data_IF_743850776020
#
_entry.id   IF_743850776020
#
_cell.length_a   1.000
_cell.length_b   1.000
_cell.length_c   1.000
_cell.angle_alpha   90.00
_cell.angle_beta   90.00
_cell.angle_gamma   90.00
#
_symmetry.space_group_name_H-M   'P 1'
#
loop_
_entity.id
_entity.type
_entity.pdbx_description
1 polymer ?
#
# COMPACT_ATOMS: atom_id res chain seq x y z
N UNK A 1 -4.76 7.68 -3.84
CA UNK A 1 -3.85 6.49 -3.15
C UNK A 1 -4.78 6.51 -2.14
N UNK A 2 -5.18 5.12 -1.51
CA UNK A 2 -5.94 5.77 -0.05
C UNK A 2 -5.23 4.26 0.53
N UNK A 3 -5.47 4.04 1.88
CA UNK A 3 -4.68 3.01 2.50
C UNK A 3 -5.79 2.72 3.62
N UNK A 4 -7.03 1.85 3.62
CA UNK A 4 -7.80 1.43 4.24
C UNK A 4 -7.34 0.11 5.12
N UNK A 5 -7.57 -0.14 6.52
CA UNK A 5 -7.55 -1.32 7.36
C UNK A 5 -9.07 -2.41 7.12
N UNK A 6 -9.04 -3.25 7.09
CA UNK A 6 -10.43 -4.32 7.15
C UNK A 6 -10.93 -4.31 8.73
N UNK A 7 -10.81 -3.17 9.34
CA UNK A 7 -11.79 -2.81 10.66
C UNK A 7 -11.36 -4.17 11.79
N UNK A 8 -9.88 -4.97 11.33
CA UNK A 8 -9.59 -6.46 12.75
C UNK A 8 -7.95 -5.39 12.94
N UNK A 9 -8.09 -5.91 14.08
CA UNK A 9 -6.81 -5.97 14.76
C UNK A 9 -5.50 -6.80 14.40
N UNK A 10 -5.85 -7.54 13.10
CA UNK A 10 -4.84 -8.28 12.32
C UNK A 10 -4.13 -7.83 12.01
N UNK A 11 -3.59 -6.73 11.25
CA UNK A 11 -2.38 -5.49 10.41
C UNK A 11 -3.00 -6.08 9.30
N UNK A 12 -3.93 -6.37 8.44
CA UNK A 12 -4.46 -6.49 6.82
C UNK A 12 -4.93 -4.97 6.89
N UNK A 13 -4.43 -4.66 5.61
CA UNK A 13 -4.95 -3.25 5.11
C UNK A 13 -5.24 -3.60 3.43
N UNK A 14 -6.02 -2.67 2.81
CA UNK A 14 -5.90 -2.66 1.61
C UNK A 14 -5.32 -1.30 1.00
N UNK A 15 -4.81 -1.62 -0.08
CA UNK A 15 -4.57 0.02 -0.43
C UNK A 15 -4.70 0.00 -2.10
N UNK A 16 -5.44 1.21 -2.16
CA UNK A 16 -6.08 1.66 -3.08
C UNK A 16 -5.52 2.58 -4.42
N UNK A 17 -5.21 2.57 -5.54
CA UNK A 17 -4.79 3.63 -6.57
C UNK A 17 -5.81 3.62 -7.77
N UNK A 18 -6.45 5.02 -7.63
CA UNK A 18 -7.11 5.33 -8.73
C UNK A 18 -5.92 5.90 -9.93
N UNK A 19 -6.16 5.62 -10.99
CA UNK A 19 -5.31 6.67 -12.04
C UNK A 19 -5.67 6.20 -12.79
N UNK A 20 -5.64 7.70 -14.02
CA UNK A 20 -6.72 8.75 -15.15
C UNK A 20 -5.93 8.02 -16.14
N UNK A 21 -4.87 7.29 -16.18
CA UNK A 21 -4.52 6.47 -17.39
C UNK A 21 -4.20 5.14 -16.40
N UNK A 22 -4.76 3.94 -17.03
CA UNK A 22 -3.95 2.39 -16.97
C UNK A 22 -2.67 2.71 -16.57
N UNK A 23 -2.23 1.92 -16.29
CA UNK A 23 -0.92 2.09 -15.86
C UNK A 23 0.12 0.84 -14.95
N UNK A 24 1.05 0.09 -15.16
CA UNK A 24 1.45 -1.13 -13.86
C UNK A 24 1.86 -0.41 -12.89
N UNK A 25 1.38 -0.52 -11.70
CA UNK A 25 1.15 -0.48 -10.42
C UNK A 25 2.18 -1.34 -9.42
N UNK A 26 2.97 -0.81 -8.37
CA UNK A 26 3.58 -1.49 -7.52
C UNK A 26 3.23 -1.02 -6.47
N UNK A 27 2.91 -2.01 -5.22
CA UNK A 27 2.82 -1.17 -3.74
C UNK A 27 4.26 -1.84 -3.05
N UNK A 28 4.46 -1.07 -2.94
CA UNK A 28 6.05 -1.37 -1.40
C UNK A 28 5.45 -0.62 -0.12
N UNK A 29 5.92 -1.27 0.89
CA UNK A 29 5.78 -1.17 2.28
C UNK A 29 6.61 -1.24 2.91
N UNK A 30 7.05 -0.09 3.75
CA UNK A 30 8.20 0.09 4.91
C UNK A 30 7.90 -0.09 6.41
N UNK A 31 9.08 -0.81 7.22
CA UNK A 31 8.39 -0.33 8.35
C UNK A 31 9.59 1.42 8.70
N UNK A 32 9.43 1.68 10.16
CA UNK A 32 9.89 3.21 10.56
C UNK A 32 11.64 3.23 9.72
N UNK A 33 12.24 1.96 10.06
CA UNK A 33 13.68 1.45 9.87
C UNK A 33 14.58 2.03 8.27
N UNK A 34 13.09 1.74 7.83
CA UNK A 34 13.11 1.64 5.60
C UNK A 34 13.19 0.95 4.92
N UNK A 35 13.33 -0.81 6.24
CA UNK A 35 13.20 -1.88 5.79
C UNK A 35 12.25 -2.17 5.01
N UNK A 36 11.84 -2.78 3.68
CA UNK A 36 11.31 -3.28 3.41
C UNK A 36 10.61 -4.52 3.04
N UNK A 37 9.12 -4.01 4.00
CA UNK A 37 8.24 -5.22 4.64
C UNK A 37 7.54 -6.07 3.81
N UNK A 38 6.66 -5.13 2.86
CA UNK A 38 5.78 -5.66 1.61
C UNK A 38 6.49 -5.56 0.11
N UNK A 39 6.04 -6.09 -0.90
CA UNK A 39 6.83 -5.69 -1.96
C UNK A 39 5.69 -6.59 -3.34
N UNK A 40 4.77 -5.87 -3.82
CA UNK A 40 3.87 -6.50 -4.56
C UNK A 40 3.11 -6.17 -5.89
N UNK A 41 2.65 -6.32 -6.97
CA UNK A 41 2.31 -5.84 -7.95
C UNK A 41 0.51 -5.82 -7.87
N UNK A 42 -0.07 -4.62 -7.94
CA UNK A 42 -1.18 -4.36 -7.62
C UNK A 42 -1.81 -4.12 -8.87
N UNK A 43 -3.50 -5.00 -8.63
CA UNK A 43 -4.03 -5.37 -9.96
C UNK A 43 -5.75 -5.04 -9.55
N UNK A 44 -6.28 -4.75 -11.35
CA UNK A 44 -7.51 -3.78 -11.56
C UNK A 44 -6.90 -3.40 -12.92
N UNK A 45 -7.66 -2.12 -13.46
CA UNK A 45 -7.43 -1.76 -14.45
C UNK A 45 -7.39 0.38 -14.18
N UNK A 46 -7.87 1.13 -14.15
CA UNK A 46 -8.30 2.58 -13.91
C UNK A 46 -8.12 2.61 -12.16
N UNK A 47 -8.58 1.54 -11.51
CA UNK A 47 -8.06 1.45 -10.26
C UNK A 47 -7.56 0.22 -9.27
N UNK A 48 -6.45 0.09 -9.14
CA UNK A 48 -5.51 -0.63 -8.53
C UNK A 48 -5.64 -0.89 -7.37
N UNK A 49 -5.46 -2.29 -6.95
CA UNK A 49 -5.82 -2.72 -5.63
C UNK A 49 -4.79 -3.86 -5.16
N UNK A 50 -4.46 -3.50 -4.11
CA UNK A 50 -3.74 -4.79 -3.53
C UNK A 50 -3.96 -4.60 -1.65
N UNK A 51 -4.13 -6.23 -1.42
CA UNK A 51 -4.17 -6.19 0.57
C UNK A 51 -2.68 -6.65 0.63
N UNK A 52 -2.42 -6.10 1.64
CA UNK A 52 -1.10 -6.75 2.39
C UNK A 52 -1.44 -6.55 4.02
N UNK A 53 -0.43 -7.09 4.60
CA UNK A 53 -0.41 -7.70 6.29
C UNK A 53 1.03 -6.98 6.51
N UNK A 54 1.05 -6.52 7.94
CA UNK A 54 2.56 -6.17 8.77
C UNK A 54 2.68 -7.11 9.68
N UNK A 55 3.78 -7.11 9.91
CA UNK A 55 3.72 -8.15 11.21
C UNK A 55 3.25 -7.50 12.28
N UNK A 56 3.47 -6.52 12.68
CA UNK A 56 3.67 -5.82 14.23
C UNK A 56 2.82 -4.68 14.17
N UNK A 57 2.21 -4.28 15.36
CA UNK A 57 1.88 -2.79 15.64
C UNK A 57 2.95 -1.93 15.48
N UNK A 58 3.13 -0.63 14.71
CA UNK A 58 4.22 0.49 14.55
C UNK A 58 3.77 1.38 13.42
N UNK A 59 4.42 2.16 13.15
CA UNK A 59 4.22 3.01 12.27
C UNK A 59 4.67 2.41 10.38
N UNK A 60 4.11 1.94 9.71
CA UNK A 60 4.39 2.04 7.93
C UNK A 60 4.27 3.16 6.96
N UNK A 61 5.62 3.54 5.92
CA UNK A 61 5.12 4.03 4.85
C UNK A 61 4.67 3.25 3.62
N UNK A 62 3.52 3.34 3.75
CA UNK A 62 3.12 2.73 2.10
C UNK A 62 3.45 3.68 1.13
N UNK A 63 3.56 2.71 -0.28
CA UNK A 63 4.07 3.54 -1.59
C UNK A 63 3.33 2.99 -2.74
N UNK A 64 2.50 3.69 -2.91
CA UNK A 64 2.37 3.01 -4.63
C UNK A 64 3.08 3.45 -5.57
N UNK A 65 3.52 2.75 -6.44
CA UNK A 65 4.77 3.06 -7.23
C UNK A 65 4.16 2.82 -8.71
N UNK A 66 3.98 3.80 -9.97
CA UNK A 66 3.66 3.58 -10.98
C UNK A 66 4.28 4.85 -11.89
N UNK A 67 4.36 4.51 -13.07
CA UNK A 67 5.06 5.26 -14.45
C UNK A 67 3.99 6.33 -14.60
N UNK A 68 2.46 6.50 -13.68
CA UNK A 68 2.15 7.97 -13.57
C UNK A 68 2.54 8.69 -12.30
N UNK A 69 3.28 7.95 -11.53
CA UNK A 69 3.90 8.56 -10.26
C UNK A 69 4.01 8.24 -8.87
N UNK A 70 4.70 8.23 -8.41
CA UNK A 70 4.55 7.81 -6.67
C UNK A 70 3.75 8.11 -5.80
N UNK A 71 2.98 7.61 -4.95
CA UNK A 71 2.18 8.15 -3.80
C UNK A 71 2.50 7.17 -2.89
N UNK A 72 2.65 8.06 -2.07
CA UNK A 72 3.08 7.96 -0.52
C UNK A 72 1.83 7.81 0.96
N UNK A 73 1.53 7.12 1.60
CA UNK A 73 1.03 7.07 3.04
C UNK A 73 1.50 6.41 4.05
N UNK A 74 1.45 7.46 5.17
CA UNK A 74 1.80 6.77 6.96
C UNK A 74 0.58 6.18 7.09
N UNK A 75 1.06 4.90 7.53
CA UNK A 75 -0.32 4.28 8.95
C UNK A 75 0.10 4.23 9.70
N UNK A 76 -0.66 4.03 10.81
CA UNK A 76 -0.12 4.06 12.44
C UNK A 76 -0.93 2.54 12.61
N UNK A 77 0.01 1.50 13.02
CA UNK A 77 -0.72 0.28 13.26
C UNK A 77 -0.90 -0.04 14.81
N UNK A 78 -1.85 -0.47 15.45
CA UNK A 78 -2.11 -0.39 16.85
C UNK A 78 -2.18 -2.05 17.38
#
# INVERSE_FOLDING_TARGET
>A
FTVNGNGSTTGIYEAKLTQDKPAAATLMVFDVSGKLVVSRQMTGESVKQADFKVPASGVYVVKAISENGEHTRKISVK
#
